data_IF_493451046704
#
_entry.id   IF_493451046704
#
_cell.length_a   1.000
_cell.length_b   1.000
_cell.length_c   1.000
_cell.angle_alpha   90.00
_cell.angle_beta   90.00
_cell.angle_gamma   90.00
#
_symmetry.space_group_name_H-M   'P 1'
#
loop_
_entity.id
_entity.type
_entity.pdbx_description
1 polymer ?
#
# COMPACT_ATOMS: atom_id res chain seq x y z
N UNK A 1 12.91 -11.51 -64.49
CA UNK A 1 13.20 -12.19 -63.50
C UNK A 1 14.05 -11.78 -62.57
N UNK A 2 15.90 -11.31 -62.51
CA UNK A 2 16.11 -10.16 -61.56
C UNK A 2 16.09 -9.48 -60.92
N UNK A 3 14.71 -8.46 -61.40
CA UNK A 3 13.80 -6.99 -60.47
C UNK A 3 13.24 -8.11 -59.29
N UNK A 4 12.38 -9.71 -59.65
CA UNK A 4 11.77 -10.02 -58.93
C UNK A 4 12.10 -10.24 -57.49
N UNK A 5 12.95 -10.93 -57.70
CA UNK A 5 14.14 -11.72 -56.47
C UNK A 5 14.81 -10.35 -55.71
N UNK A 6 14.90 -9.36 -56.09
CA UNK A 6 15.36 -8.01 -55.23
C UNK A 6 14.26 -7.97 -54.33
N UNK A 7 12.88 -7.71 -54.90
CA UNK A 7 11.57 -7.03 -54.62
C UNK A 7 11.62 -8.19 -53.06
N UNK A 8 10.86 -9.62 -53.63
CA UNK A 8 11.59 -10.33 -52.11
C UNK A 8 12.15 -10.73 -51.41
N UNK A 9 13.43 -10.15 -51.20
CA UNK A 9 14.69 -9.86 -50.60
C UNK A 9 14.44 -8.56 -49.65
N UNK A 10 13.97 -7.51 -50.14
CA UNK A 10 13.54 -6.55 -49.36
C UNK A 10 12.46 -6.28 -48.38
N UNK A 11 11.12 -7.25 -48.76
CA UNK A 11 10.12 -7.37 -47.89
C UNK A 11 10.65 -8.26 -46.84
N UNK A 12 11.28 -9.76 -46.77
CA UNK A 12 11.88 -10.36 -45.64
C UNK A 12 12.38 -9.26 -45.08
N UNK A 13 13.35 -8.08 -45.23
CA UNK A 13 13.93 -7.79 -44.08
C UNK A 13 13.22 -6.15 -43.32
N UNK A 14 12.03 -6.08 -43.95
CA UNK A 14 10.92 -5.01 -43.66
C UNK A 14 9.86 -5.94 -42.75
N UNK A 15 9.92 -7.24 -42.78
CA UNK A 15 8.61 -7.63 -41.70
C UNK A 15 9.58 -8.52 -40.87
N UNK A 16 10.72 -8.47 -40.88
CA UNK A 16 11.46 -8.71 -39.80
C UNK A 16 11.72 -8.23 -38.60
N UNK A 17 11.62 -6.88 -38.70
CA UNK A 17 11.49 -5.91 -37.39
C UNK A 17 9.58 -5.82 -36.94
N UNK A 18 9.42 -7.35 -36.31
CA UNK A 18 8.76 -7.59 -35.16
C UNK A 18 9.29 -6.32 -33.69
N UNK A 19 9.14 -5.32 -33.45
CA UNK A 19 9.15 -4.67 -32.61
C UNK A 19 8.80 -5.30 -31.13
N UNK A 20 9.89 -5.96 -30.64
CA UNK A 20 10.29 -7.10 -29.89
C UNK A 20 10.15 -6.01 -28.28
N UNK A 21 8.78 -5.82 -27.71
CA UNK A 21 8.25 -5.30 -26.70
C UNK A 21 9.72 -5.20 -25.72
N UNK A 22 10.09 -3.85 -25.35
CA UNK A 22 11.50 -3.84 -24.30
C UNK A 22 11.58 -4.19 -22.89
N UNK A 23 11.52 -4.95 -22.30
CA UNK A 23 11.08 -5.42 -21.12
C UNK A 23 12.55 -5.55 -20.29
N UNK A 24 12.39 -4.69 -18.56
CA UNK A 24 13.74 -4.59 -17.97
C UNK A 24 13.14 -5.08 -16.55
N UNK A 25 13.88 -6.59 -16.08
CA UNK A 25 13.65 -6.72 -14.96
C UNK A 25 14.16 -6.02 -13.22
N UNK A 26 13.74 -5.46 -12.38
CA UNK A 26 13.93 -4.29 -11.60
C UNK A 26 14.32 -5.33 -10.22
N UNK A 27 15.12 -5.61 -9.29
CA UNK A 27 15.48 -6.33 -8.26
C UNK A 27 14.78 -5.17 -6.61
N UNK A 28 13.80 -5.63 -6.69
CA UNK A 28 13.15 -4.59 -5.46
C UNK A 28 14.28 -4.14 -4.11
N UNK A 29 14.58 -3.14 -4.18
CA UNK A 29 14.97 -2.38 -2.57
C UNK A 29 14.11 -3.04 -1.58
N UNK A 30 14.60 -2.46 -0.12
CA UNK A 30 13.94 -2.59 0.92
C UNK A 30 13.49 -0.67 1.26
N UNK A 31 12.51 -0.68 1.45
CA UNK A 31 12.02 0.85 2.00
C UNK A 31 13.32 1.46 3.03
N UNK A 32 13.64 2.30 3.21
CA UNK A 32 13.95 3.16 3.41
C UNK A 32 13.27 4.15 4.92
N UNK A 33 13.15 4.31 6.23
CA UNK A 33 12.34 4.71 7.52
C UNK A 33 11.84 6.52 6.28
N UNK A 34 10.42 6.87 6.36
CA UNK A 34 9.94 7.84 5.78
C UNK A 34 10.56 8.54 4.38
N UNK A 35 10.65 7.13 3.69
CA UNK A 35 10.77 8.22 2.07
C UNK A 35 9.85 8.45 1.31
N UNK A 36 9.79 9.57 0.57
CA UNK A 36 9.11 10.79 -0.64
C UNK A 36 9.18 9.67 -1.65
N UNK A 37 8.18 9.93 -2.53
CA UNK A 37 8.15 9.28 -4.15
C UNK A 37 7.35 10.44 -4.98
N UNK A 38 7.72 11.58 -4.81
CA UNK A 38 6.95 12.62 -5.64
C UNK A 38 7.53 13.08 -6.12
N UNK A 39 8.39 12.56 -7.36
CA UNK A 39 9.02 13.65 -8.10
C UNK A 39 8.13 14.31 -9.12
N UNK A 40 8.89 15.30 -9.59
CA UNK A 40 8.15 15.89 -11.07
C UNK A 40 8.74 15.72 -12.21
N UNK A 41 7.56 15.14 -12.93
CA UNK A 41 8.40 14.58 -14.36
C UNK A 41 7.81 16.00 -15.49
N UNK A 42 8.29 16.48 -16.44
CA UNK A 42 8.06 17.25 -17.02
C UNK A 42 7.95 17.09 -18.48
N UNK A 43 7.47 15.86 -18.60
CA UNK A 43 6.65 15.44 -19.72
C UNK A 43 5.00 15.40 -19.57
N UNK A 44 4.60 15.96 -20.97
CA UNK A 44 3.19 15.68 -20.79
C UNK A 44 2.49 15.10 -20.52
N UNK A 45 2.91 13.59 -20.84
CA UNK A 45 2.21 12.15 -20.61
C UNK A 45 2.66 12.27 -19.18
N UNK A 46 1.94 10.74 -18.82
CA UNK A 46 2.32 10.02 -16.88
C UNK A 46 3.94 9.21 -17.91
N UNK A 47 4.71 9.19 -16.92
CA UNK A 47 5.85 8.64 -16.96
C UNK A 47 5.59 7.26 -17.17
N UNK A 48 4.51 6.78 -16.41
CA UNK A 48 3.66 5.50 -16.32
C UNK A 48 2.44 5.00 -17.44
N UNK A 49 2.47 3.81 -18.10
CA UNK A 49 1.48 3.35 -18.86
C UNK A 49 1.45 2.19 -18.04
N UNK A 50 -0.10 2.26 -17.69
CA UNK A 50 -1.11 0.95 -16.99
C UNK A 50 -1.82 0.10 -18.10
N UNK A 51 -1.49 -1.02 -18.39
CA UNK A 51 -2.29 -1.66 -19.38
C UNK A 51 -3.37 -3.08 -18.96
N UNK A 52 -4.49 -2.75 -18.69
CA UNK A 52 -5.49 -3.84 -18.17
C UNK A 52 -5.09 -4.99 -19.63
N UNK A 53 -4.91 -6.09 -18.91
CA UNK A 53 -5.09 -7.29 -19.52
C UNK A 53 -6.36 -8.10 -19.08
N UNK A 54 -7.34 -8.27 -19.88
CA UNK A 54 -8.63 -8.95 -19.83
C UNK A 54 -8.20 -10.49 -20.23
N UNK A 55 -8.24 -11.69 -18.98
CA UNK A 55 -8.50 -12.44 -19.56
C UNK A 55 -9.68 -13.11 -20.18
N UNK A 56 -9.74 -13.32 -21.99
CA UNK A 56 -10.51 -13.75 -22.35
C UNK A 56 -11.03 -15.01 -22.53
N UNK A 57 -10.27 -16.04 -21.90
CA UNK A 57 -10.85 -17.68 -21.72
C UNK A 57 -11.44 -18.42 -20.04
N UNK A 58 -11.84 -17.41 -19.42
CA UNK A 58 -12.41 -17.95 -18.46
C UNK A 58 -13.09 -16.67 -18.06
N UNK A 59 -14.37 -17.89 -17.56
CA UNK A 59 -15.87 -17.22 -16.95
C UNK A 59 -15.99 -16.16 -15.86
N UNK A 60 -14.96 -16.52 -15.33
CA UNK A 60 -14.37 -14.80 -14.08
C UNK A 60 -13.58 -14.37 -14.92
N UNK A 61 -13.96 -12.80 -15.19
CA UNK A 61 -12.87 -11.90 -15.55
C UNK A 61 -12.06 -11.58 -14.43
N UNK A 62 -10.85 -11.80 -14.23
CA UNK A 62 -9.61 -11.14 -13.18
C UNK A 62 -9.16 -10.50 -14.00
N UNK A 63 -9.19 -8.86 -13.52
CA UNK A 63 -8.46 -8.00 -14.13
C UNK A 63 -7.50 -8.24 -14.09
N UNK A 64 -5.89 -8.31 -15.03
CA UNK A 64 -4.77 -8.31 -14.62
C UNK A 64 -4.09 -7.30 -14.78
N UNK A 65 -2.88 -6.33 -14.30
CA UNK A 65 -2.59 -5.42 -15.00
C UNK A 65 -0.84 -5.62 -15.04
N UNK A 66 -0.16 -5.21 -16.60
CA UNK A 66 0.85 -4.60 -16.74
C UNK A 66 1.17 -3.26 -16.67
N UNK A 67 2.36 -2.66 -15.97
CA UNK A 67 2.91 -1.18 -16.14
C UNK A 67 4.25 -1.13 -17.01
N UNK A 68 4.19 -0.19 -17.44
CA UNK A 68 5.78 0.09 -18.49
C UNK A 68 5.46 1.81 -17.58
N UNK A 69 7.17 1.84 -18.18
CA UNK A 69 7.60 2.75 -17.80
C UNK A 69 8.65 3.31 -19.09
N UNK A 70 8.51 4.58 -19.31
CA UNK A 70 8.31 5.06 -20.89
C UNK A 70 7.41 3.83 -21.90
N UNK A 71 8.18 3.21 -22.94
CA UNK A 71 8.06 2.13 -23.76
C UNK A 71 8.82 0.75 -23.25
N UNK A 72 9.32 0.64 -21.59
CA UNK A 72 9.74 -0.35 -21.28
C UNK A 72 8.62 -1.23 -20.50
N UNK A 73 8.62 -2.52 -20.27
CA UNK A 73 7.39 -3.24 -19.80
C UNK A 73 8.01 -3.89 -18.55
N UNK A 74 7.42 -3.11 -17.22
CA UNK A 74 8.34 -3.41 -15.92
C UNK A 74 8.03 -4.61 -15.33
N UNK A 75 9.43 -5.71 -15.26
CA UNK A 75 9.09 -6.67 -14.46
C UNK A 75 9.87 -6.65 -12.91
N UNK A 76 9.28 -7.03 -11.55
CA UNK A 76 9.68 -7.19 -10.66
C UNK A 76 10.04 -8.90 -10.28
N UNK A 77 11.53 -8.26 -9.98
CA UNK A 77 12.04 -9.60 -9.29
C UNK A 77 11.73 -10.37 -7.96
N UNK A 78 10.69 -11.00 -7.67
CA UNK A 78 10.19 -11.16 -6.18
C UNK A 78 11.36 -11.99 -5.56
N UNK A 79 11.85 -12.94 -5.84
CA UNK A 79 13.08 -14.08 -5.07
C UNK A 79 14.34 -13.04 -6.03
N UNK A 80 15.26 -12.61 -4.93
CA UNK A 80 16.19 -12.35 -5.82
C UNK A 80 17.45 -13.96 -6.07
N UNK A 81 17.57 -14.54 -5.34
CA UNK A 81 17.77 -15.90 -5.80
C UNK A 81 17.16 -16.78 -6.56
N UNK A 82 16.17 -16.32 -7.23
CA UNK A 82 15.39 -17.31 -8.26
C UNK A 82 15.26 -16.25 -9.63
N UNK A 83 15.87 -16.47 -10.49
CA UNK A 83 15.50 -15.34 -11.63
C UNK A 83 14.76 -15.71 -12.21
N UNK A 84 13.68 -16.93 -12.11
CA UNK A 84 12.25 -17.40 -13.07
C UNK A 84 11.54 -16.43 -11.79
N UNK A 85 11.21 -15.72 -10.64
CA UNK A 85 10.29 -14.90 -9.78
C UNK A 85 10.16 -13.68 -10.51
N UNK A 86 10.56 -13.35 -11.66
CA UNK A 86 10.38 -12.17 -11.95
C UNK A 86 9.01 -12.23 -12.69
N UNK A 87 7.86 -11.27 -12.43
CA UNK A 87 6.50 -10.78 -12.98
C UNK A 87 6.31 -9.75 -13.38
N UNK A 88 5.70 -9.49 -14.52
CA UNK A 88 4.79 -8.21 -14.56
C UNK A 88 3.72 -8.06 -14.55
N UNK A 89 3.11 -8.83 -13.90
CA UNK A 89 1.72 -9.03 -13.78
C UNK A 89 1.09 -8.78 -12.01
N UNK A 90 0.13 -7.89 -12.27
CA UNK A 90 -0.41 -7.25 -11.13
C UNK A 90 -2.09 -7.45 -10.82
N UNK A 91 -2.54 -7.67 -9.48
CA UNK A 91 -3.68 -7.78 -9.27
C UNK A 91 -4.65 -6.35 -8.77
N UNK A 92 -3.56 -5.28 -8.94
CA UNK A 92 -3.92 -3.61 -8.75
C UNK A 92 -2.86 -3.14 -8.94
N UNK A 93 -3.09 -1.78 -9.53
CA UNK A 93 -2.23 -0.79 -9.67
C UNK A 93 -3.02 0.84 -9.81
N UNK A 94 -2.32 1.77 -8.70
CA UNK A 94 -2.58 2.91 -8.40
C UNK A 94 -1.34 4.13 -8.19
N UNK A 95 -2.17 4.91 -8.97
CA UNK A 95 -1.12 6.37 -8.86
C UNK A 95 -1.03 6.66 -7.41
N UNK A 96 -0.21 7.01 -6.57
CA UNK A 96 -0.27 7.31 -5.10
C UNK A 96 0.27 8.87 -4.75
N UNK A 97 0.75 9.60 -5.92
CA UNK A 97 0.90 10.92 -6.09
C UNK A 97 0.19 11.75 -7.47
N UNK A 98 -0.15 12.82 -7.06
CA UNK A 98 -0.87 13.66 -8.07
C UNK A 98 0.19 13.82 -9.25
N UNK A 99 1.53 14.06 -9.38
CA UNK A 99 3.01 13.69 -10.43
C UNK A 99 2.73 12.41 -11.35
N UNK A 100 1.73 11.30 -10.95
CA UNK A 100 1.76 10.35 -11.47
C UNK A 100 3.39 9.90 -11.86
N UNK A 101 3.92 9.69 -10.92
CA UNK A 101 5.19 9.56 -10.61
C UNK A 101 5.60 8.22 -10.07
N UNK A 102 4.39 7.90 -9.97
CA UNK A 102 5.05 6.91 -8.62
C UNK A 102 3.33 5.99 -8.81
N UNK A 103 3.68 4.45 -8.62
CA UNK A 103 2.60 3.60 -8.23
C UNK A 103 2.84 2.50 -7.37
N UNK A 104 1.52 2.33 -6.53
CA UNK A 104 1.14 1.26 -6.04
C UNK A 104 0.88 0.20 -6.30
N UNK A 105 1.17 -1.25 -6.05
CA UNK A 105 1.46 -2.08 -6.77
C UNK A 105 1.10 -3.47 -6.12
N UNK A 106 0.17 -4.29 -6.27
CA UNK A 106 0.43 -5.20 -5.94
C UNK A 106 -0.02 -6.55 -6.73
N UNK A 107 1.04 -7.55 -6.40
CA UNK A 107 1.53 -8.62 -7.25
C UNK A 107 -0.24 -9.47 -8.05
N UNK A 108 -0.17 -10.20 -8.97
CA UNK A 108 -1.15 -11.02 -9.06
C UNK A 108 -0.98 -12.45 -8.40
N UNK A 109 -1.26 -13.04 -7.10
CA UNK A 109 -1.00 -14.23 -6.90
C UNK A 109 -1.94 -15.04 -6.65
N UNK A 110 -2.28 -16.12 -6.77
CA UNK A 110 -3.41 -17.37 -6.58
C UNK A 110 -2.97 -18.25 -5.59
N UNK A 111 -1.79 -17.50 -4.55
CA UNK A 111 -1.90 -18.44 -3.13
C UNK A 111 -2.62 -18.69 -2.28
N UNK A 112 -3.71 -17.35 -2.08
CA UNK A 112 -4.68 -17.38 -0.89
C UNK A 112 -4.05 -16.72 0.07
N UNK A 113 -2.87 -15.99 0.04
CA UNK A 113 -2.45 -15.26 0.75
C UNK A 113 -2.08 -13.46 0.70
N UNK A 114 -2.38 -12.78 1.31
CA UNK A 114 -2.00 -11.55 0.81
C UNK A 114 -0.75 -11.48 -0.26
N UNK A 115 -1.43 -11.07 -1.19
CA UNK A 115 -0.03 -11.15 -2.29
C UNK A 115 0.96 -9.85 -2.04
N UNK A 116 2.48 -10.02 -2.68
CA UNK A 116 3.13 -9.03 -2.01
C UNK A 116 3.09 -7.82 -2.68
N UNK A 117 3.26 -6.14 -2.05
CA UNK A 117 3.41 -5.04 -2.78
C UNK A 117 4.48 -4.37 -2.73
N UNK A 118 4.68 -3.38 -3.81
CA UNK A 118 5.54 -2.61 -3.63
C UNK A 118 5.26 -1.45 -4.49
N UNK A 119 6.32 0.05 -4.40
CA UNK A 119 6.14 0.87 -5.13
C UNK A 119 6.81 1.04 -6.74
N UNK A 120 6.56 0.93 -7.22
CA UNK A 120 7.21 1.46 -8.74
C UNK A 120 7.12 3.17 -9.08
N UNK A 121 8.32 3.82 -8.69
CA UNK A 121 8.36 5.09 -8.65
C UNK A 121 9.46 5.41 -9.58
N UNK A 122 9.21 6.62 -10.26
CA UNK A 122 10.55 7.94 -10.41
C UNK A 122 11.54 8.29 -9.24
N UNK A 123 12.48 8.31 -8.89
CA UNK A 123 13.89 8.52 -8.31
C UNK A 123 14.92 8.91 -9.20
N UNK A 124 15.37 10.13 -9.06
CA UNK A 124 16.70 11.44 -9.83
C UNK A 124 16.45 10.57 -11.19
N UNK A 125 15.19 10.20 -12.24
CA UNK A 125 15.05 10.35 -13.39
C UNK A 125 15.18 8.92 -13.82
N UNK A 126 15.48 7.94 -12.79
CA UNK A 126 15.39 6.14 -12.78
C UNK A 126 14.58 5.83 -12.48
N UNK A 127 14.18 5.03 -13.08
CA UNK A 127 12.78 3.52 -12.31
C UNK A 127 13.44 3.39 -10.74
N UNK A 128 12.59 3.42 -10.04
CA UNK A 128 13.15 2.62 -8.67
C UNK A 128 12.01 1.65 -8.34
N UNK A 129 12.21 0.31 -7.61
CA UNK A 129 11.17 -0.31 -7.24
C UNK A 129 11.32 -0.61 -5.56
N UNK A 130 10.11 -0.74 -5.01
CA UNK A 130 10.62 -1.06 -3.36
C UNK A 130 9.66 -1.86 -3.24
N UNK A 131 10.37 -2.58 -2.21
CA UNK A 131 9.29 -3.71 -1.77
C UNK A 131 8.76 -3.21 -0.55
N UNK A 132 7.06 -3.37 0.01
CA UNK A 132 6.49 -3.30 1.15
C UNK A 132 6.45 -4.69 2.04
N UNK A 133 7.37 -5.06 1.93
CA UNK A 133 7.57 -5.94 3.21
C UNK A 133 8.12 -5.85 4.53
N UNK A 134 8.42 -5.94 4.93
CA UNK A 134 8.52 -6.34 6.65
C UNK A 134 8.39 -7.66 7.14
N UNK A 135 9.60 -8.56 7.84
CA UNK A 135 9.12 -9.58 8.33
C UNK A 135 8.61 -9.50 9.59
N UNK A 136 7.90 -10.81 9.36
CA UNK A 136 7.06 -10.96 10.95
C UNK A 136 6.66 -11.83 11.73
N UNK A 137 6.94 -12.86 12.98
CA UNK A 137 5.99 -13.52 13.75
C UNK A 137 5.37 -14.00 14.54
N UNK A 138 4.74 -12.86 14.07
CA UNK A 138 3.14 -12.42 15.19
C UNK A 138 2.49 -13.75 14.76
N UNK A 139 1.57 -14.07 15.61
CA UNK A 139 1.18 -15.58 15.57
C UNK A 139 -0.03 -15.39 15.03
N UNK A 140 -0.55 -14.25 14.37
CA UNK A 140 -2.35 -13.95 13.66
C UNK A 140 -1.91 -13.44 12.34
N UNK A 141 -0.69 -13.29 12.01
CA UNK A 141 0.16 -12.73 10.70
C UNK A 141 -1.08 -12.80 9.79
N UNK A 142 -1.40 -13.83 9.21
CA UNK A 142 -2.04 -14.49 8.39
C UNK A 142 -3.35 -13.59 8.24
N UNK A 143 -4.17 -13.69 9.44
CA UNK A 143 -5.64 -12.82 9.98
C UNK A 143 -5.17 -11.22 9.43
N UNK A 144 -4.02 -10.83 9.73
CA UNK A 144 -3.88 -9.30 10.18
C UNK A 144 -3.07 -8.65 8.63
N UNK A 145 -2.84 -9.45 7.73
CA UNK A 145 -1.78 -9.31 6.40
C UNK A 145 -3.01 -9.41 5.03
N UNK A 146 -3.45 -8.23 5.18
CA UNK A 146 -4.83 -7.87 4.39
C UNK A 146 -4.26 -7.35 2.90
N UNK A 147 -2.89 -7.14 2.58
CA UNK A 147 -2.77 -6.36 1.41
C UNK A 147 -2.45 -5.11 1.74
N UNK A 148 -3.08 -4.50 0.45
CA UNK A 148 -3.49 -2.76 0.23
C UNK A 148 -5.16 -2.37 1.07
N UNK A 149 -5.00 -1.87 2.02
CA UNK A 149 -6.25 -1.05 2.58
C UNK A 149 -6.90 0.13 2.06
N UNK A 150 -7.28 0.74 1.31
CA UNK A 150 -7.40 2.25 0.99
C UNK A 150 -8.43 2.57 2.13
N UNK A 151 -7.64 4.03 2.57
CA UNK A 151 -8.22 4.67 3.57
C UNK A 151 -9.19 6.02 3.11
N UNK A 152 -9.67 6.02 2.73
CA UNK A 152 -10.48 6.85 1.48
C UNK A 152 -9.26 8.22 1.12
N UNK A 153 -9.20 9.15 1.54
CA UNK A 153 -8.23 10.35 1.25
C UNK A 153 -7.47 10.75 2.23
N UNK A 154 -7.12 9.82 3.05
CA UNK A 154 -6.04 9.98 4.02
C UNK A 154 -4.63 9.00 3.57
N UNK A 155 -4.94 8.15 3.04
CA UNK A 155 -3.52 7.27 2.38
C UNK A 155 -3.82 5.88 1.74
N UNK A 156 -2.93 4.77 2.31
CA UNK A 156 -3.28 3.43 1.89
C UNK A 156 -2.33 2.88 3.34
N UNK A 157 -3.07 1.76 3.84
CA UNK A 157 -2.43 1.28 4.39
C UNK A 157 -2.03 -0.31 4.46
N UNK A 158 -0.79 -0.74 4.49
CA UNK A 158 -0.39 -1.88 3.71
C UNK A 158 0.02 -2.74 4.53
N UNK A 159 -0.35 -4.18 4.89
CA UNK A 159 -0.19 -5.56 5.62
C UNK A 159 -0.10 -4.50 7.47
N UNK A 160 -0.85 -3.48 7.60
CA UNK A 160 -0.51 -3.18 9.28
C UNK A 160 0.97 -1.68 9.23
N UNK A 161 1.96 -2.51 8.41
CA UNK A 161 3.04 -2.28 8.57
C UNK A 161 3.92 -0.88 7.58
N UNK A 162 3.26 -0.55 6.99
CA UNK A 162 3.42 0.78 5.78
C UNK A 162 2.09 1.88 5.70
N UNK A 163 2.20 3.12 6.12
CA UNK A 163 1.09 3.75 5.70
C UNK A 163 1.58 5.13 4.44
N UNK A 164 1.20 5.05 3.47
CA UNK A 164 1.16 5.14 2.59
C UNK A 164 0.29 6.94 2.40
N UNK A 165 0.86 7.89 2.75
CA UNK A 165 -0.55 9.66 2.39
C UNK A 165 -0.48 9.37 0.80
N UNK A 166 -1.67 9.53 0.67
CA UNK A 166 -2.29 10.67 -0.68
C UNK A 166 -1.67 11.84 -0.85
N UNK A 167 -1.70 12.26 -2.24
CA UNK A 167 -0.85 13.15 -2.97
C UNK A 167 0.35 13.26 -3.27
N UNK A 168 1.46 13.37 -2.28
CA UNK A 168 2.63 13.49 -1.95
C UNK A 168 3.49 11.70 -1.66
N UNK A 169 2.62 10.70 -1.87
CA UNK A 169 3.39 9.52 -1.69
C UNK A 169 4.23 9.35 -0.33
N UNK A 170 4.27 9.78 0.47
CA UNK A 170 5.16 9.85 1.86
C UNK A 170 4.43 8.49 2.55
N UNK A 171 5.95 7.49 2.47
CA UNK A 171 5.65 6.03 3.01
C UNK A 171 5.97 5.78 4.21
N UNK A 172 5.33 6.27 5.46
CA UNK A 172 5.91 5.95 6.59
C UNK A 172 5.81 4.84 7.39
N UNK A 173 6.64 4.08 8.15
CA UNK A 173 6.54 2.44 8.65
C UNK A 173 5.94 2.77 9.87
N UNK A 174 4.57 1.98 10.18
CA UNK A 174 3.90 2.20 10.97
C UNK A 174 4.55 1.06 12.05
N UNK A 175 4.71 1.98 13.63
CA UNK A 175 5.31 1.53 14.37
C UNK A 175 4.34 0.42 14.92
N UNK A 176 4.93 -0.54 15.06
CA UNK A 176 4.38 -1.89 15.71
C UNK A 176 4.95 -2.18 16.90
N UNK A 177 3.38 -2.56 17.89
CA UNK A 177 3.34 -2.87 19.57
C UNK A 177 4.57 -3.76 19.29
N UNK A 178 4.48 -4.62 18.94
CA UNK A 178 6.07 -5.64 19.42
C UNK A 178 6.69 -5.30 18.21
N UNK A 179 8.41 -4.91 18.13
CA UNK A 179 9.05 -4.86 16.84
C UNK A 179 8.97 -6.29 15.64
N UNK A 180 8.99 -6.79 16.50
CA UNK A 180 9.01 -8.58 15.50
C UNK A 180 7.67 -8.96 14.97
N UNK A 181 6.79 -8.27 15.56
CA UNK A 181 5.45 -8.61 14.91
C UNK A 181 4.71 -7.69 14.30
N UNK A 182 3.95 -8.17 13.07
CA UNK A 182 2.63 -7.11 12.68
C UNK A 182 1.96 -6.85 13.74
N UNK A 183 1.25 -5.47 13.42
CA UNK A 183 0.31 -5.20 14.69
C UNK A 183 -0.93 -6.16 14.35
N UNK A 184 -0.91 -7.49 15.40
CA UNK A 184 -1.93 -8.32 16.04
C UNK A 184 -3.26 -7.23 15.73
N UNK A 185 -3.90 -6.41 14.85
CA UNK A 185 -5.00 -6.31 15.23
C UNK A 185 -5.93 -5.35 13.98
N UNK A 186 -6.98 -5.21 14.22
CA UNK A 186 -7.86 -4.68 13.10
C UNK A 186 -7.72 -2.90 12.99
N UNK A 187 -7.06 -2.62 11.67
CA UNK A 187 -7.37 -1.33 11.17
C UNK A 187 -8.63 -0.45 11.55
N UNK A 188 -9.24 0.34 12.67
CA UNK A 188 -10.69 0.83 12.74
C UNK A 188 -11.35 2.23 12.57
N UNK A 189 -9.94 3.01 12.61
CA UNK A 189 -10.20 4.36 11.98
C UNK A 189 -9.10 5.24 12.29
N UNK A 190 -9.14 6.39 11.72
CA UNK A 190 -7.87 7.09 11.51
C UNK A 190 -9.08 8.79 12.57
N UNK A 191 -7.36 9.26 13.34
CA UNK A 191 -7.65 10.38 14.02
C UNK A 191 -8.35 11.71 12.83
N UNK A 192 -9.34 12.51 13.41
CA UNK A 192 -9.98 13.49 12.52
C UNK A 192 -8.85 14.22 11.88
N UNK A 193 -7.53 14.55 12.29
CA UNK A 193 -6.08 15.24 11.42
C UNK A 193 -5.59 14.12 10.68
N UNK A 194 -6.39 12.78 10.67
CA UNK A 194 -5.43 11.87 9.98
C UNK A 194 -3.90 11.50 10.17
N UNK A 195 -3.44 11.68 11.09
CA UNK A 195 -2.04 11.05 11.67
C UNK A 195 -2.01 10.11 12.54
N UNK A 196 -3.36 10.04 13.10
CA UNK A 196 -3.13 8.87 14.13
C UNK A 196 -3.97 7.55 13.37
N UNK A 197 -3.26 6.39 13.18
CA UNK A 197 -4.13 5.24 13.38
C UNK A 197 -4.67 4.22 14.26
N UNK A 198 -5.93 4.00 14.51
CA UNK A 198 -6.12 2.84 15.34
C UNK A 198 -6.15 1.65 15.39
N UNK A 199 -5.94 0.69 16.11
CA UNK A 199 -6.20 -0.77 15.42
C UNK A 199 -6.65 -1.53 16.56
N UNK A 200 -7.52 -2.01 16.70
CA UNK A 200 -8.50 -2.76 17.84
C UNK A 200 -7.61 -3.89 17.82
N UNK A 201 -7.11 -4.28 19.06
CA UNK A 201 -6.38 -5.09 19.28
C UNK A 201 -7.60 -6.63 20.71
N UNK A 202 -6.48 -7.19 20.68
CA UNK A 202 -8.49 -8.51 21.52
C UNK A 202 -8.24 -7.58 22.72
N UNK A 203 -7.89 -6.72 23.27
CA UNK A 203 -7.51 -6.29 24.81
C UNK A 203 -7.53 -4.99 25.33
N UNK A 204 -6.88 -4.25 23.81
CA UNK A 204 -6.45 -2.63 23.50
C UNK A 204 -7.05 -1.87 22.57
N UNK A 205 -7.08 -0.34 22.20
CA UNK A 205 -6.55 0.20 20.78
C UNK A 205 -5.55 0.63 21.18
N UNK A 206 -4.79 0.24 19.90
CA UNK A 206 -3.43 0.39 19.97
C UNK A 206 -3.59 1.37 18.79
N UNK A 207 -2.61 2.34 19.39
CA UNK A 207 -2.87 4.03 18.54
C UNK A 207 -1.21 4.39 17.89
N UNK A 208 -1.19 4.73 16.64
CA UNK A 208 0.41 5.43 15.94
C UNK A 208 -0.09 6.18 15.21
N UNK A 209 0.58 7.36 15.75
CA UNK A 209 0.99 8.70 15.23
C UNK A 209 1.91 8.16 14.56
N UNK A 210 1.85 7.55 13.28
CA UNK A 210 2.66 7.36 11.93
C UNK A 210 3.73 8.55 11.77
N UNK A 211 3.57 10.39 11.91
CA UNK A 211 4.55 11.06 11.73
C UNK A 211 5.53 11.35 12.60
N UNK A 212 5.20 10.91 13.60
CA UNK A 212 6.54 10.97 15.02
C UNK A 212 6.57 9.47 15.84
N UNK A 213 5.80 8.62 15.33
CA UNK A 213 6.25 7.00 16.31
C UNK A 213 6.31 7.49 17.29
N UNK A 214 4.86 7.99 17.77
CA UNK A 214 4.15 8.13 19.39
C UNK A 214 2.93 7.35 19.19
N UNK A 215 2.78 6.30 20.18
CA UNK A 215 2.23 5.83 20.40
C UNK A 215 0.75 5.41 21.86
N UNK A 216 0.01 5.49 21.76
CA UNK A 216 -0.69 4.59 23.12
C UNK A 216 -1.82 3.45 22.85
N UNK A 217 -1.48 2.83 24.06
CA UNK A 217 -2.18 1.80 24.17
C UNK A 217 -3.12 1.94 25.16
N UNK A 218 -4.28 1.74 24.78
CA UNK A 218 -5.81 2.01 25.80
C UNK A 218 -6.14 0.90 25.45
N UNK A 219 -6.06 0.62 26.88
CA UNK A 219 -7.34 -0.38 27.28
C UNK A 219 -8.36 -0.56 27.28
N UNK A 220 -8.90 -1.81 26.64
CA UNK A 220 -10.42 -1.85 26.63
C UNK A 220 -10.93 -2.09 28.00
N UNK A 221 -12.10 -1.05 28.28
CA UNK A 221 -13.08 -1.06 29.21
C UNK A 221 -13.81 -2.08 29.23
N UNK A 222 -14.56 -1.94 27.95
CA UNK A 222 -15.47 -2.88 27.50
C UNK A 222 -15.61 -3.54 26.30
N UNK A 223 -15.60 -4.71 26.03
CA UNK A 223 -15.31 -5.50 25.02
C UNK A 223 -15.88 -5.03 24.05
N UNK A 224 -15.22 -4.92 22.72
CA UNK A 224 -15.48 -4.33 21.40
C UNK A 224 -16.54 -5.60 20.44
N UNK A 225 -17.58 -5.10 20.00
CA UNK A 225 -18.51 -5.50 19.27
C UNK A 225 -17.80 -6.26 17.86
N UNK A 226 -18.10 -7.28 17.40
CA UNK A 226 -17.44 -8.25 16.65
C UNK A 226 -17.92 -7.74 14.63
N UNK A 227 -19.20 -6.53 14.62
CA UNK A 227 -19.93 -5.95 13.02
C UNK A 227 -19.41 -4.46 13.43
N UNK A 228 -18.68 -4.57 12.23
CA UNK A 228 -18.19 -2.97 11.59
C UNK A 228 -18.99 -1.91 12.02
N UNK A 229 -20.44 -1.97 11.96
CA UNK A 229 -21.35 -0.41 12.29
C UNK A 229 -21.56 -1.02 13.72
N UNK A 230 -21.79 -1.85 14.45
CA UNK A 230 -21.80 -1.80 16.17
C UNK A 230 -20.29 -1.16 16.76
N UNK A 231 -19.19 -1.47 15.89
CA UNK A 231 -17.92 -0.74 16.37
C UNK A 231 -18.11 0.67 16.03
N UNK A 232 -18.16 0.92 14.75
CA UNK A 232 -18.04 3.20 14.66
C UNK A 232 -19.56 3.08 16.05
N UNK A 233 -20.20 3.09 16.47
CA UNK A 233 -21.50 3.10 17.18
C UNK A 233 -20.64 3.50 18.82
N UNK A 234 -19.90 2.41 19.08
CA UNK A 234 -19.03 1.75 20.03
C UNK A 234 -18.17 2.63 20.41
N UNK A 235 -17.36 2.98 19.21
CA UNK A 235 -16.18 4.16 19.27
C UNK A 235 -17.20 5.30 19.92
N UNK A 236 -17.58 5.81 18.98
CA UNK A 236 -18.42 7.12 19.22
C UNK A 236 -19.16 7.34 20.59
N UNK A 237 -19.76 6.35 21.14
CA UNK A 237 -20.56 6.40 22.75
C UNK A 237 -19.43 6.23 23.65
N UNK A 238 -17.70 5.53 23.37
CA UNK A 238 -17.32 5.39 24.83
C UNK A 238 -16.05 5.54 24.42
N UNK A 239 -15.45 6.94 23.71
CA UNK A 239 -14.04 7.38 23.41
C UNK A 239 -14.31 8.89 23.16
N UNK A 240 -13.38 9.62 22.81
CA UNK A 240 -13.15 10.56 22.34
C UNK A 240 -11.90 10.88 22.31
N UNK A 241 -11.67 12.08 21.17
CA UNK A 241 -10.69 12.50 20.13
C UNK A 241 -9.95 13.08 21.89
N UNK A 242 -8.84 12.82 22.31
CA UNK A 242 -8.33 14.38 23.00
C UNK A 242 -6.61 14.35 22.52
N UNK A 243 -6.13 15.86 22.33
CA UNK A 243 -4.88 15.57 21.92
C UNK A 243 -3.54 15.89 23.57
N UNK A 244 -2.36 14.88 23.57
CA UNK A 244 -1.71 15.00 24.42
C UNK A 244 -1.10 16.32 25.17
N UNK A 245 0.06 16.66 25.69
CA UNK A 245 0.90 17.73 25.86
C UNK A 245 1.25 18.19 24.60
N UNK A 246 1.84 17.44 23.50
CA UNK A 246 2.81 17.72 22.10
C UNK A 246 1.60 17.76 21.03
N UNK A 247 0.23 18.21 21.75
CA UNK A 247 -0.79 18.85 20.74
C UNK A 247 -1.51 17.04 19.89
N UNK A 248 -0.96 15.98 19.78
CA UNK A 248 -0.66 14.63 18.96
C UNK A 248 -2.56 14.49 19.40
N UNK A 249 -3.37 13.96 18.65
CA UNK A 249 -4.73 13.48 18.82
C UNK A 249 -4.54 12.04 18.64
N UNK A 250 -5.03 11.60 20.00
CA UNK A 250 -5.43 9.97 20.32
C UNK A 250 -6.89 10.19 20.99
N UNK A 251 -7.35 8.89 20.50
CA UNK A 251 -9.14 8.39 21.47
C UNK A 251 -8.36 7.64 22.49
N UNK A 252 -9.21 7.93 23.62
CA UNK A 252 -9.66 8.41 24.72
C UNK A 252 -10.70 7.36 25.59
N UNK A 253 -11.30 6.89 26.08
CA UNK A 253 -11.87 6.09 26.81
C UNK A 253 -12.39 7.23 27.56
N UNK A 254 -14.13 7.57 27.14
CA UNK A 254 -14.70 8.33 27.86
C UNK A 254 -16.21 8.10 28.43
N UNK A 255 -16.48 7.46 29.59
CA UNK A 255 -17.89 7.38 30.36
C UNK A 255 -18.64 8.36 29.58
N UNK A 256 -19.76 8.26 28.98
CA UNK A 256 -20.81 9.11 28.85
C UNK A 256 -22.00 8.93 29.95
N UNK A 257 -22.03 8.07 30.60
CA UNK A 257 -22.79 7.78 31.84
C UNK A 257 -22.08 8.13 32.71
N UNK A 258 -20.74 8.46 33.04
CA UNK A 258 -20.54 8.94 34.26
C UNK A 258 -20.76 9.92 35.23
N UNK A 259 -21.80 9.61 36.13
CA UNK A 259 -22.06 10.58 37.28
C UNK A 259 -20.92 11.31 37.95
N UNK A 260 -20.86 12.39 37.06
CA UNK A 260 -19.45 13.33 37.79
C UNK A 260 -20.18 14.11 39.32
N UNK A 261 -19.12 14.05 40.32
CA UNK A 261 -19.42 14.64 41.70
C UNK A 261 -19.26 16.23 41.75
N UNK A 262 -20.34 16.65 41.62
CA UNK A 262 -20.30 18.37 41.89
C UNK A 262 -19.21 18.77 41.94
N UNK A 263 -18.54 18.14 43.20
CA UNK A 263 -17.06 18.68 43.86
C UNK A 263 -15.74 18.64 42.80
N UNK A 264 -16.09 17.93 42.00
CA UNK A 264 -14.75 18.16 40.62
C UNK A 264 -14.57 19.73 39.74
N UNK A 265 -15.40 20.57 39.90
CA UNK A 265 -15.71 21.16 39.40
C UNK A 265 -15.16 23.08 40.37
N UNK A 266 -14.79 22.36 41.38
CA UNK A 266 -14.41 23.30 42.35
C UNK A 266 -12.94 23.99 41.74
#
# INVERSE_FOLDING_TARGET
MKHILYALGLSVLLFSCKEQETTATYTPRILTANEKFNESYDGKDSIFTILLKKDQNTSEIKEEFNVKFKDTLVKIQVNKADPNSATDKFASTQFINTQKTALLVQLADNSGLAAPSYIIALKNGKLNVVSLYRASNGKEDTKYTTGINKLGRAGYLVNNDFFITNVNANVNLVKRQNPEERIQGEFILNSPDKTTLVFLTPSSLYQVHYPSDEVVNEKLAKPAPQSDAELTEWVKNNYIWAKNKKGITFLKFHDSDRIVDIKEFQ
#
